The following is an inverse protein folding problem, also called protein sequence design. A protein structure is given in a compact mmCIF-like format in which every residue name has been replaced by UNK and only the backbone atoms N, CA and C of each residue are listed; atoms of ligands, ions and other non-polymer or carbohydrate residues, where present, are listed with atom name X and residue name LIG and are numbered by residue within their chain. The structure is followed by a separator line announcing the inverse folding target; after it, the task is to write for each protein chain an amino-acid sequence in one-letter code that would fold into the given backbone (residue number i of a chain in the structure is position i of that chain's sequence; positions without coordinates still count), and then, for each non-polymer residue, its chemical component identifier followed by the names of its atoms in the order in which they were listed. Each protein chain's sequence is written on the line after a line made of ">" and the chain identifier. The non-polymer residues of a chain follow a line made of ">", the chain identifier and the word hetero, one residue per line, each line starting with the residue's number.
data_IF_713603190915
#
_entry.id   IF_713603190915
#
_cell.length_a   1.000
_cell.length_b   1.000
_cell.length_c   1.000
_cell.angle_alpha   90.00
_cell.angle_beta   90.00
_cell.angle_gamma   90.00
#
_symmetry.space_group_name_H-M   'P 1'
#
loop_
_entity.id
_entity.type
_entity.pdbx_description
1 polymer ?
#
# COMPACT_ATOMS: atom_id res chain seq x y z
N UNK A 1 3.81 15.29 -12.77
CA UNK A 1 2.06 15.19 -13.39
C UNK A 1 1.20 16.47 -12.73
N UNK A 2 0.27 16.86 -13.50
CA UNK A 2 -0.12 17.89 -13.11
C UNK A 2 -1.16 17.37 -12.18
N UNK A 3 -1.73 18.08 -11.05
CA UNK A 3 -2.93 17.63 -9.91
C UNK A 3 -3.95 16.35 -10.68
N UNK A 4 -4.61 16.86 -11.96
CA UNK A 4 -5.46 16.45 -12.83
C UNK A 4 -4.87 15.07 -13.33
N UNK A 5 -3.91 14.81 -13.67
CA UNK A 5 -3.46 13.87 -14.40
C UNK A 5 -3.01 12.47 -13.26
N UNK A 6 -3.03 12.67 -12.15
CA UNK A 6 -3.02 11.99 -10.71
C UNK A 6 -4.13 11.38 -10.72
N UNK A 7 -5.49 12.23 -10.61
CA UNK A 7 -6.79 11.97 -10.60
C UNK A 7 -7.45 12.16 -11.63
N UNK A 8 -6.98 11.21 -12.37
CA UNK A 8 -7.32 11.04 -14.24
C UNK A 8 -8.36 10.61 -14.54
N UNK A 9 -9.35 9.74 -13.65
CA UNK A 9 -10.78 9.38 -14.47
C UNK A 9 -11.71 9.81 -13.76
N UNK A 10 -12.29 10.24 -14.91
CA UNK A 10 -13.55 11.19 -15.28
C UNK A 10 -14.37 11.05 -13.81
N UNK A 11 -14.71 9.74 -13.47
CA UNK A 11 -15.25 9.87 -11.84
C UNK A 11 -14.54 10.89 -10.58
N UNK A 12 -13.43 10.86 -10.84
CA UNK A 12 -12.81 10.98 -9.46
C UNK A 12 -12.43 12.68 -9.73
N UNK A 13 -12.50 13.48 -11.14
CA UNK A 13 -12.01 14.75 -11.30
C UNK A 13 -14.19 15.11 -10.80
N UNK A 14 -14.95 14.39 -10.86
CA UNK A 14 -16.67 14.92 -10.96
C UNK A 14 -16.58 14.71 -9.79
N UNK A 15 -16.14 13.81 -8.52
CA UNK A 15 -16.02 13.61 -7.31
C UNK A 15 -15.11 14.58 -6.47
N UNK A 16 -13.81 14.88 -6.52
CA UNK A 16 -12.45 15.78 -6.15
C UNK A 16 -12.13 14.84 -5.23
N UNK A 17 -11.81 13.17 -5.68
CA UNK A 17 -11.55 12.14 -4.57
C UNK A 17 -11.06 11.20 -5.39
N UNK A 18 -9.77 10.87 -4.63
CA UNK A 18 -8.94 9.50 -5.42
C UNK A 18 -9.90 8.33 -5.59
N UNK A 19 -10.05 7.85 -6.64
CA UNK A 19 -10.67 6.67 -6.43
C UNK A 19 -9.67 5.02 -6.75
N UNK A 20 -8.74 5.16 -7.65
CA UNK A 20 -8.09 4.32 -8.22
C UNK A 20 -6.43 4.88 -7.46
N UNK A 21 -5.75 4.06 -7.46
CA UNK A 21 -4.52 4.11 -6.77
C UNK A 21 -2.87 4.94 -7.81
N UNK A 22 -2.40 5.86 -8.30
CA UNK A 22 -2.02 6.56 -9.03
C UNK A 22 -0.35 6.39 -8.70
N UNK A 23 0.47 5.83 -9.68
CA UNK A 23 1.50 5.42 -9.68
C UNK A 23 3.08 6.72 -10.61
N UNK A 24 3.78 7.46 -9.32
CA UNK A 24 4.38 8.54 -9.91
C UNK A 24 5.63 8.25 -9.69
N UNK A 25 6.90 8.54 -10.38
CA UNK A 25 7.94 8.35 -10.31
C UNK A 25 8.55 10.09 -9.65
N UNK A 26 9.78 10.04 -9.17
CA UNK A 26 10.49 11.02 -8.79
C UNK A 26 12.03 10.71 -8.39
N UNK A 27 12.90 11.33 -8.05
CA UNK A 27 14.16 11.28 -7.49
C UNK A 27 14.60 11.78 -6.68
N UNK A 28 15.34 12.16 -5.83
CA UNK A 28 15.98 12.11 -5.10
C UNK A 28 17.73 12.51 -5.35
N UNK A 29 18.76 13.21 -5.06
CA UNK A 29 20.01 12.62 -4.59
C UNK A 29 20.30 11.66 -4.94
N UNK A 30 19.69 11.16 -3.57
CA UNK A 30 20.38 9.20 -3.39
C UNK A 30 19.49 8.34 -4.13
N UNK A 31 18.13 8.68 -4.57
CA UNK A 31 17.40 7.73 -4.43
C UNK A 31 16.37 7.84 -5.38
N UNK A 32 16.02 6.66 -6.36
CA UNK A 32 14.55 6.74 -7.13
C UNK A 32 13.45 6.67 -6.35
N UNK A 33 12.44 7.19 -6.50
CA UNK A 33 10.82 6.94 -5.77
C UNK A 33 10.00 6.37 -6.45
N UNK A 34 9.50 5.20 -6.50
CA UNK A 34 8.38 4.67 -7.22
C UNK A 34 6.95 5.19 -6.29
N UNK A 35 6.14 6.29 -6.58
CA UNK A 35 5.42 6.50 -5.04
C UNK A 35 3.62 6.29 -5.84
N UNK A 36 3.10 5.50 -4.73
CA UNK A 36 1.65 4.79 -4.73
C UNK A 36 0.84 5.67 -3.82
N UNK A 37 0.41 6.75 -4.82
CA UNK A 37 -0.76 7.51 -4.15
C UNK A 37 -2.14 6.95 -3.42
N UNK A 38 -3.01 6.87 -2.67
CA UNK A 38 -3.91 6.17 -1.85
C UNK A 38 -5.12 6.77 -1.89
N UNK A 39 -6.59 6.32 -1.91
CA UNK A 39 -7.59 6.63 -1.70
C UNK A 39 -7.42 6.93 -0.45
N UNK A 40 -7.75 8.04 0.40
CA UNK A 40 -8.38 8.44 1.87
C UNK A 40 -10.03 7.89 2.42
N UNK A 41 -10.85 7.97 1.34
CA UNK A 41 -12.01 7.72 1.43
C UNK A 41 -12.39 6.10 1.84
N UNK A 42 -13.45 6.08 2.97
CA UNK A 42 -13.47 5.30 3.39
C UNK A 42 -14.38 3.67 2.68
N UNK A 43 -14.86 4.19 1.28
CA UNK A 43 -15.83 3.41 0.08
C UNK A 43 -14.05 2.52 -0.46
N UNK A 44 -13.09 3.73 -0.58
CA UNK A 44 -12.01 2.59 -1.31
C UNK A 44 -10.81 2.18 -0.26
N UNK A 45 -10.76 2.36 0.63
CA UNK A 45 -10.10 1.34 1.86
C UNK A 45 -9.31 -0.14 0.88
N UNK A 46 -10.22 -0.34 0.05
CA UNK A 46 -9.76 -1.70 -0.73
C UNK A 46 -8.75 -1.50 -1.65
N UNK A 47 -8.49 -0.15 -2.32
CA UNK A 47 -7.50 0.24 -2.76
C UNK A 47 -6.48 0.83 -2.46
N UNK A 48 -6.61 0.89 -1.31
CA UNK A 48 -5.31 1.80 -0.50
C UNK A 48 -4.77 0.19 0.41
N UNK A 49 -5.21 -0.64 0.49
CA UNK A 49 -4.83 -1.84 1.23
C UNK A 49 -3.97 -2.46 0.28
N UNK A 50 -4.39 -2.90 -1.25
CA UNK A 50 -3.58 -3.52 -2.32
C UNK A 50 -1.95 -2.34 -2.58
N UNK A 51 -2.52 -1.06 -2.08
CA UNK A 51 -1.23 0.17 -2.73
C UNK A 51 -0.25 0.18 -1.37
N UNK A 52 -0.54 0.00 -0.27
CA UNK A 52 -0.43 -0.46 0.84
C UNK A 52 1.00 -1.55 1.02
N UNK A 53 0.26 -2.64 0.44
CA UNK A 53 0.92 -4.04 0.80
C UNK A 53 2.49 -3.77 -0.10
N UNK A 54 2.69 -2.53 -1.07
CA UNK A 54 3.92 -2.40 -1.89
C UNK A 54 4.70 -1.52 -1.43
N UNK A 55 4.61 -0.85 -0.36
CA UNK A 55 5.30 0.51 0.34
C UNK A 55 6.25 0.05 1.42
N UNK A 56 7.14 0.15 1.08
CA UNK A 56 9.10 0.04 2.03
C UNK A 56 8.69 1.23 3.21
N UNK A 57 7.77 2.06 2.41
CA UNK A 57 7.72 3.01 3.70
C UNK A 57 6.60 4.04 3.75
N UNK A 58 5.45 4.87 4.20
CA UNK A 58 4.59 5.30 4.01
C UNK A 58 4.56 6.63 4.61
N UNK A 59 4.24 7.82 3.33
CA UNK A 59 3.65 9.15 4.07
C UNK A 59 2.49 9.37 4.59
N UNK A 60 2.40 9.99 6.08
CA UNK A 60 0.97 9.99 6.78
C UNK A 60 0.35 11.42 6.51
N UNK A 61 0.03 11.62 5.42
CA UNK A 61 -0.85 12.62 5.62
C UNK A 61 -1.91 12.93 6.79
N UNK A 62 -1.51 14.13 7.61
CA UNK A 62 -2.38 14.86 8.07
C UNK A 62 -2.95 16.09 8.30
N UNK A 63 -3.94 16.50 8.11
CA UNK A 63 -4.30 18.03 8.64
C UNK A 63 -3.86 18.78 9.96
N UNK A 64 -2.91 19.22 9.73
CA UNK A 64 -2.62 20.50 11.18
C UNK A 64 -4.13 21.35 11.53
N UNK A 65 -4.99 21.56 10.45
CA UNK A 65 -6.15 22.10 11.07
C UNK A 65 -7.25 21.61 11.69
N UNK A 66 -7.21 20.33 10.87
CA UNK A 66 -8.46 19.52 11.65
C UNK A 66 -7.71 18.15 12.58
N UNK A 67 -6.62 17.81 12.78
CA UNK A 67 -5.98 16.51 13.49
C UNK A 67 -6.34 15.42 12.90
N UNK A 68 -6.48 14.27 13.37
CA UNK A 68 -5.77 13.26 13.63
C UNK A 68 -7.78 12.72 12.94
N UNK A 69 -8.49 12.13 11.84
CA UNK A 69 -9.67 11.70 11.72
C UNK A 69 -9.91 10.16 11.77
N UNK A 70 -10.78 9.61 11.73
CA UNK A 70 -11.16 8.39 11.80
C UNK A 70 -10.02 7.45 10.98
N UNK A 71 -10.13 7.99 9.60
CA UNK A 71 -9.20 7.17 8.47
C UNK A 71 -8.11 7.43 8.81
N UNK A 72 -7.50 8.32 9.18
CA UNK A 72 -6.16 8.87 9.89
C UNK A 72 -6.21 7.34 10.38
N UNK A 73 -6.94 6.38 11.82
CA UNK A 73 -6.78 5.68 12.42
C UNK A 73 -6.41 4.82 11.65
N UNK A 74 -7.78 4.30 10.37
CA UNK A 74 -8.20 2.90 9.97
C UNK A 74 -6.34 2.95 9.03
N UNK A 75 -5.69 4.29 8.35
CA UNK A 75 -5.09 3.78 7.62
C UNK A 75 -3.68 3.51 8.29
N UNK A 76 -3.43 4.06 9.57
CA UNK A 76 -2.07 3.30 10.27
C UNK A 76 -2.59 2.46 10.52
N UNK A 77 -3.30 1.90 11.05
CA UNK A 77 -3.51 0.13 11.59
C UNK A 77 -3.59 -0.64 10.51
N UNK A 78 -4.07 -0.44 9.39
CA UNK A 78 -3.96 -1.13 7.59
C UNK A 78 -2.80 -0.92 7.04
N UNK A 79 -2.28 -0.18 7.53
CA UNK A 79 -0.17 0.05 7.09
C UNK A 79 0.25 -0.79 7.93
N UNK A 80 -0.03 -1.17 9.19
CA UNK A 80 0.79 -2.16 10.32
C UNK A 80 0.19 -3.47 10.02
N UNK A 81 -0.86 -3.69 9.27
CA UNK A 81 -1.34 -5.12 9.17
C UNK A 81 -1.01 -5.78 7.82
N UNK A 82 -0.34 -4.66 6.74
CA UNK A 82 0.16 -5.09 5.23
C UNK A 82 1.42 -5.18 5.23
N UNK A 83 1.73 -4.74 6.53
CA UNK A 83 3.36 -4.74 7.03
C UNK A 83 3.98 -3.47 6.14
N UNK A 84 3.72 -2.29 6.87
CA UNK A 84 4.66 -1.30 6.32
C UNK A 84 5.28 -0.81 7.40
N UNK A 85 6.93 -0.73 6.90
CA UNK A 85 8.27 -0.61 8.03
C UNK A 85 7.84 0.45 9.00
N UNK A 86 8.09 1.31 7.89
CA UNK A 86 8.51 2.87 8.40
C UNK A 86 7.27 3.88 8.04
N UNK A 87 6.86 5.15 8.43
CA UNK A 87 6.29 6.17 8.56
C UNK A 87 6.70 7.36 8.65
N UNK A 88 6.26 8.17 7.87
CA UNK A 88 7.40 9.70 8.15
C UNK A 88 5.83 10.91 7.93
N UNK A 89 5.54 11.57 9.11
CA UNK A 89 4.32 12.63 9.03
C UNK A 89 4.58 13.61 8.47
N UNK A 90 3.55 14.19 7.45
CA UNK A 90 3.51 15.41 6.90
C UNK A 90 1.89 16.28 7.35
N UNK A 91 2.54 17.15 8.39
CA UNK A 91 1.06 18.03 9.16
C UNK A 91 1.34 18.75 7.60
N UNK A 92 -0.11 18.92 6.97
CA UNK A 92 -0.17 19.64 5.62
C UNK A 92 -1.64 20.39 6.74
N UNK A 93 -1.49 21.37 5.72
CA UNK A 93 -2.58 22.78 5.48
C UNK A 93 -1.89 23.35 7.26
N UNK A 94 0.01 23.97 7.21
CA UNK A 94 0.17 24.61 8.20
C UNK A 94 -0.14 26.03 7.99
N UNK A 95 -0.57 26.02 6.57
CA UNK A 95 -0.71 28.21 6.47
C UNK A 95 -2.25 28.18 7.14
N UNK A 96 -3.13 27.21 7.23
CA UNK A 96 -4.64 27.13 7.97
C UNK A 96 -4.32 27.48 9.61
N UNK A 97 -3.40 27.18 9.92
CA UNK A 97 -2.83 27.15 11.54
C UNK A 97 -2.09 27.98 12.15
N UNK A 98 -3.07 29.32 12.63
CA UNK A 98 -1.82 30.40 13.07
C UNK A 98 -1.07 30.54 14.41
N UNK A 99 -1.77 29.76 15.22
CA UNK A 99 -0.57 29.09 16.29
C UNK A 99 -0.58 27.90 16.36
N UNK A 100 0.92 28.25 16.82
CA UNK A 100 2.01 27.03 17.32
C UNK A 100 1.46 25.77 18.30
N UNK A 101 1.18 26.80 19.23
CA UNK A 101 0.86 25.25 20.56
C UNK A 101 -0.54 24.37 20.00
N UNK A 102 -1.51 24.74 18.58
CA UNK A 102 -2.02 23.84 18.07
C UNK A 102 -1.24 22.86 17.27
N UNK A 103 -0.56 23.18 16.45
CA UNK A 103 0.83 22.07 15.59
C UNK A 103 1.37 21.72 16.89
N UNK A 104 1.41 21.46 17.62
CA UNK A 104 2.14 20.74 18.69
C UNK A 104 1.57 20.08 19.35
N UNK A 105 -0.06 20.48 19.53
CA UNK A 105 -0.80 19.62 19.96
C UNK A 105 -1.44 18.42 19.09
N UNK A 106 -1.74 19.16 17.63
CA UNK A 106 -1.91 17.81 16.59
C UNK A 106 -0.52 17.33 16.57
N UNK A 107 0.55 16.94 16.30
CA UNK A 107 2.01 16.80 16.13
C UNK A 107 1.63 15.29 17.02
N UNK A 108 1.38 15.89 18.88
CA UNK A 108 1.56 14.91 19.92
C UNK A 108 0.06 13.99 19.77
N UNK A 109 -0.86 14.38 19.25
CA UNK A 109 -2.32 13.47 19.04
C UNK A 109 -2.05 12.55 18.27
N UNK A 110 -0.71 12.97 17.14
CA UNK A 110 -1.15 12.00 15.56
C UNK A 110 0.37 10.73 16.71
N UNK A 111 1.36 11.40 17.32
CA UNK A 111 2.06 10.57 17.64
C UNK A 111 1.63 9.37 18.49
N UNK A 112 0.55 10.22 19.16
CA UNK A 112 0.41 9.10 20.69
C UNK A 112 -0.68 7.88 20.02
N UNK A 113 -1.20 8.29 18.64
CA UNK A 113 -1.91 7.52 17.64
C UNK A 113 -0.79 6.31 16.96
N UNK A 114 0.49 6.85 16.59
CA UNK A 114 1.21 5.91 16.31
C UNK A 114 1.78 5.13 17.43
N UNK A 115 2.17 5.32 18.58
CA UNK A 115 2.52 4.77 19.15
C UNK A 115 1.35 3.07 19.81
N UNK A 116 0.47 4.30 19.93
CA UNK A 116 -1.02 3.07 19.96
C UNK A 116 -1.22 1.70 18.99
N UNK A 117 -0.81 1.90 17.37
CA UNK A 117 -0.60 0.75 16.86
C UNK A 117 0.82 -0.03 16.24
N UNK A 118 1.56 0.42 17.67
CA UNK A 118 2.95 -0.70 17.56
C UNK A 118 4.03 0.73 16.35
N UNK A 119 3.82 1.67 16.08
CA UNK A 119 4.78 2.38 15.61
C UNK A 119 5.67 3.09 16.38
N UNK A 120 6.85 3.49 16.05
CA UNK A 120 7.76 4.33 17.42
C UNK A 120 7.35 5.64 16.99
N UNK A 121 6.25 6.09 17.55
CA UNK A 121 5.52 7.24 17.52
C UNK A 121 6.86 8.01 17.99
N UNK A 122 7.83 8.44 19.03
CA UNK A 122 9.04 9.22 19.37
C UNK A 122 9.99 9.22 18.45
N UNK A 123 10.37 8.23 17.25
CA UNK A 123 11.63 8.69 16.00
C UNK A 123 10.62 8.82 15.12
N UNK A 124 9.85 8.77 14.83
CA UNK A 124 8.97 9.08 13.47
C UNK A 124 9.34 10.86 12.95
N UNK A 125 9.96 10.74 11.86
CA UNK A 125 10.16 12.03 11.46
C UNK A 125 8.83 12.67 11.39
N UNK A 126 8.24 14.19 11.66
CA UNK A 126 7.65 15.20 11.45
C UNK A 126 7.71 15.90 10.45
N UNK A 127 7.10 16.94 9.76
CA UNK A 127 7.50 17.59 8.84
C UNK A 127 5.77 18.67 8.72
N UNK A 128 5.81 19.76 8.85
CA UNK A 128 4.54 20.85 8.72
C UNK A 128 4.67 21.57 7.72
N UNK A 129 3.84 21.78 6.91
CA UNK A 129 4.01 22.25 5.89
C UNK A 129 2.44 22.81 4.90
N UNK A 130 2.41 23.15 3.50
CA UNK A 130 1.10 23.46 2.83
C UNK A 130 1.71 22.71 1.61
N UNK A 131 1.39 21.58 1.18
CA UNK A 131 1.22 21.20 0.04
C UNK A 131 0.48 21.69 -0.94
N UNK A 132 -0.49 22.36 -0.51
CA UNK A 132 -1.17 23.77 -1.75
C UNK A 132 -0.15 24.81 -2.33
N UNK A 133 0.45 25.45 -1.28
CA UNK A 133 0.83 26.70 -1.44
C UNK A 133 2.80 26.42 -2.59
N UNK A 134 3.21 25.38 -1.76
CA UNK A 134 4.38 24.61 -2.75
C UNK A 134 3.54 24.24 -4.31
N UNK A 135 2.84 24.01 -4.20
CA UNK A 135 2.82 23.78 -5.44
C UNK A 135 2.36 24.79 -6.59
N UNK A 136 1.48 26.10 -5.78
CA UNK A 136 1.22 27.09 -6.34
C UNK A 136 2.61 27.84 -6.20
N UNK A 137 3.46 27.86 -5.68
CA UNK A 137 4.61 28.22 -6.02
C UNK A 137 5.12 27.77 -7.11
N UNK A 138 5.72 26.28 -7.28
CA UNK A 138 6.32 25.81 -8.29
C UNK A 138 5.21 26.03 -9.82
N UNK A 139 4.16 26.18 -9.58
CA UNK A 139 3.12 26.68 -11.25
C UNK A 139 3.66 27.65 -11.53
N UNK A 140 3.87 28.82 -10.54
CA UNK A 140 4.39 29.51 -11.21
C UNK A 140 6.05 29.99 -11.20
N UNK A 141 6.88 29.02 -10.42
CA UNK A 141 8.24 29.15 -10.81
C UNK A 141 8.92 27.62 -10.96
N UNK A 142 8.67 26.92 -12.04
CA UNK A 142 9.10 25.53 -12.06
C UNK A 142 10.06 24.90 -11.50
N UNK A 143 11.32 26.12 -11.41
CA UNK A 143 12.90 25.69 -10.72
C UNK A 143 13.07 26.91 -9.72
N UNK A 144 12.32 26.77 -8.81
CA UNK A 144 12.35 27.18 -7.16
C UNK A 144 13.34 26.11 -6.93
N UNK A 145 14.52 26.93 -6.67
CA UNK A 145 15.66 26.33 -5.88
C UNK A 145 15.39 25.88 -4.36
N UNK A 146 16.20 25.23 -3.21
CA UNK A 146 15.96 25.26 -1.88
C UNK A 146 16.52 26.62 -1.68
N UNK A 147 15.63 27.07 -0.33
CA UNK A 147 15.87 28.61 0.44
C UNK A 147 15.25 29.51 -0.68
N UNK A 148 14.16 29.13 -1.39
CA UNK A 148 14.05 30.63 -2.23
C UNK A 148 11.95 30.46 -1.86
N UNK A 149 11.46 29.56 -1.27
CA UNK A 149 10.26 29.62 -0.96
C UNK A 149 9.75 28.44 0.59
N UNK A 150 9.22 29.05 1.46
CA UNK A 150 9.17 28.52 2.58
C UNK A 150 8.62 27.39 1.94
N UNK A 151 7.35 27.20 1.61
CA UNK A 151 6.64 26.19 1.59
C UNK A 151 7.23 25.05 0.62
N UNK A 152 7.87 25.47 -0.28
CA UNK A 152 8.91 24.56 -1.43
C UNK A 152 9.76 23.75 -0.40
N UNK A 153 10.31 24.57 0.29
CA UNK A 153 11.23 24.15 1.54
C UNK A 153 10.77 22.98 2.30
N UNK A 154 9.45 22.51 2.74
CA UNK A 154 9.04 21.73 3.35
C UNK A 154 8.81 20.52 2.81
N UNK A 155 8.81 20.97 1.53
CA UNK A 155 8.24 19.48 0.42
C UNK A 155 10.25 18.69 0.38
N UNK A 156 10.68 19.57 0.53
CA UNK A 156 12.53 19.19 -0.02
C UNK A 156 12.77 18.79 1.98
N UNK A 157 12.34 19.15 3.03
CA UNK A 157 12.39 18.29 4.17
C UNK A 157 11.88 17.17 4.13
N UNK A 158 10.85 17.31 3.87
CA UNK A 158 10.27 15.55 3.84
C UNK A 158 10.85 15.39 2.83
N UNK A 159 11.12 15.14 2.08
CA UNK A 159 12.17 14.14 0.79
C UNK A 159 13.16 13.51 1.77
N UNK A 160 14.22 14.57 2.40
CA UNK A 160 15.65 14.51 3.62
C UNK A 160 15.09 13.51 4.82
N UNK A 161 13.77 13.81 5.12
CA UNK A 161 13.36 12.84 6.40
C UNK A 161 13.11 11.49 5.81
N UNK A 162 12.69 11.27 4.45
CA UNK A 162 12.37 10.09 4.05
C UNK A 162 13.84 9.31 3.25
N UNK A 163 14.40 9.97 3.04
CA UNK A 163 16.03 9.66 2.45
C UNK A 163 16.68 9.11 3.98
N UNK A 164 16.37 9.90 4.81
CA UNK A 164 17.53 9.55 6.06
C UNK A 164 16.79 8.39 6.75
N UNK A 165 15.15 8.80 6.64
CA UNK A 165 14.56 7.44 8.04
C UNK A 165 14.07 6.69 7.58
N UNK A 166 13.78 6.04 6.39
CA UNK A 166 13.36 5.29 5.48
C UNK A 166 14.82 4.17 4.75
N UNK A 167 14.88 3.34 5.44
CA UNK A 167 16.07 2.29 5.10
C UNK A 167 15.97 1.85 3.57
N UNK A 168 16.87 1.67 2.59
CA UNK A 168 16.83 1.06 1.42
C UNK A 168 16.69 -0.34 1.50
N UNK A 169 15.72 -0.72 1.39
CA UNK A 169 15.03 -2.20 1.73
C UNK A 169 16.11 -3.43 0.95
N UNK A 170 16.19 -3.86 2.22
CA UNK A 170 17.27 -5.68 1.72
C UNK A 170 16.44 -6.19 0.74
N UNK A 171 16.30 -5.98 -0.59
CA UNK A 171 16.07 -6.83 -1.54
C UNK A 171 16.03 -8.49 -1.04
N UNK A 172 15.07 -9.22 -0.69
CA UNK A 172 15.36 -10.73 -0.96
C UNK A 172 15.67 -11.34 -2.53
N UNK A 173 16.66 -11.05 -3.18
CA UNK A 173 16.99 -11.40 -4.32
C UNK A 173 17.16 -12.98 -3.93
N UNK A 174 18.16 -13.41 -3.52
CA UNK A 174 18.33 -14.63 -2.77
C UNK A 174 16.95 -16.05 -2.62
N UNK A 175 15.73 -15.38 -2.67
CA UNK A 175 14.80 -16.23 -2.33
C UNK A 175 14.26 -16.61 -3.74
N UNK A 176 13.47 -17.35 -3.84
CA UNK A 176 12.48 -18.06 -4.94
C UNK A 176 11.36 -16.53 -5.53
N UNK A 177 11.59 -16.38 -6.11
CA UNK A 177 10.56 -15.85 -7.10
C UNK A 177 9.57 -15.75 -6.97
N UNK A 178 8.65 -14.30 -6.35
CA UNK A 178 7.40 -14.36 -6.54
C UNK A 178 6.82 -13.08 -6.40
N UNK A 179 5.52 -12.82 -7.37
CA UNK A 179 5.50 -11.15 -7.35
C UNK A 179 3.76 -11.58 -7.81
N UNK A 180 3.27 -10.66 -6.71
CA UNK A 180 1.49 -10.46 -6.75
C UNK A 180 1.41 -9.99 -7.65
N UNK A 181 0.15 -10.45 -8.38
CA UNK A 181 -0.65 -9.89 -9.59
C UNK A 181 -1.43 -8.30 -9.46
N UNK A 182 -1.04 -7.52 -9.97
CA UNK A 182 -2.02 -6.60 -9.83
C UNK A 182 -3.17 -6.04 -10.64
N UNK A 183 -2.56 -6.17 -12.01
CA UNK A 183 -3.62 -6.12 -13.10
C UNK A 183 -3.47 -6.90 -14.36
N UNK A 184 -3.85 -7.11 -14.98
CA UNK A 184 -3.46 -7.92 -16.85
C UNK A 184 -4.35 -6.63 -17.64
N UNK A 185 -3.01 -6.83 -18.46
CA UNK A 185 -3.70 -6.59 -19.48
C UNK A 185 -3.28 -7.42 -21.00
N UNK A 186 -3.92 -7.10 -21.69
CA UNK A 186 -3.59 -7.77 -23.13
C UNK A 186 -3.10 -7.00 -24.34
N UNK A 187 -2.31 -6.94 -24.62
CA UNK A 187 -1.40 -6.58 -25.89
C UNK A 187 -1.95 -7.58 -27.04
N UNK A 188 -2.61 -6.70 -27.89
CA UNK A 188 -2.88 -7.23 -29.26
C UNK A 188 -1.48 -7.56 -30.23
N UNK A 189 -1.34 -8.72 -31.09
CA UNK A 189 -0.35 -9.11 -31.43
C UNK A 189 0.83 -9.71 -30.11
N UNK A 190 0.40 -9.61 -28.92
CA UNK A 190 2.33 -9.18 -28.11
C UNK A 190 1.74 -10.76 -27.19
N UNK A 191 0.57 -10.80 -26.53
CA UNK A 191 -0.24 -11.70 -25.17
C UNK A 191 -0.50 -10.99 -24.20
N UNK A 192 -0.61 -11.77 -22.99
CA UNK A 192 -1.09 -10.67 -21.49
C UNK A 192 0.19 -10.83 -20.96
N UNK A 193 -0.06 -8.95 -20.32
CA UNK A 193 0.91 -8.53 -19.84
C UNK A 193 0.63 -8.68 -18.05
N UNK A 194 1.02 -9.47 -16.93
CA UNK A 194 0.41 -9.49 -15.79
C UNK A 194 1.30 -8.11 -15.05
N UNK A 195 0.69 -7.00 -14.27
CA UNK A 195 1.37 -6.17 -13.61
C UNK A 195 1.62 -6.36 -12.41
N UNK A 196 2.62 -6.08 -11.88
CA UNK A 196 2.33 -6.25 -10.02
C UNK A 196 4.17 -5.61 -9.61
N UNK A 197 4.45 -5.71 -8.22
CA UNK A 197 5.24 -5.67 -7.28
C UNK A 197 6.12 -6.89 -7.10
N UNK A 198 7.34 -7.18 -7.69
CA UNK A 198 8.40 -8.44 -7.29
C UNK A 198 8.32 -7.98 -5.72
N UNK A 199 7.93 -9.25 -4.77
CA UNK A 199 8.19 -9.18 -3.81
C UNK A 199 9.57 -9.90 -3.44
N UNK A 200 10.01 -11.20 -3.95
CA UNK A 200 11.17 -11.55 -3.68
C UNK A 200 11.79 -12.10 -4.87
N UNK A 201 13.21 -12.41 -4.58
CA UNK A 201 13.38 -13.08 -6.04
C UNK A 201 13.89 -12.51 -6.76
N UNK A 202 14.62 -13.08 -7.57
CA UNK A 202 14.60 -12.68 -9.19
C UNK A 202 14.25 -13.41 -10.46
N UNK A 203 13.90 -12.89 -11.86
CA UNK A 203 13.10 -13.91 -12.81
C UNK A 203 13.76 -12.93 -14.00
N UNK A 204 13.83 -14.29 -15.07
CA UNK A 204 14.71 -13.54 -16.22
C UNK A 204 13.96 -14.01 -17.98
N UNK A 205 13.68 -13.28 -18.48
CA UNK A 205 12.99 -13.86 -19.79
C UNK A 205 13.89 -14.91 -20.19
N UNK A 206 12.94 -15.48 -20.72
CA UNK A 206 12.87 -17.07 -20.68
C UNK A 206 12.03 -17.78 -20.05
N UNK A 207 12.70 -17.81 -18.31
CA UNK A 207 12.41 -18.71 -17.44
C UNK A 207 10.84 -18.69 -17.07
N UNK A 208 10.77 -19.80 -17.02
CA UNK A 208 9.79 -20.56 -16.41
C UNK A 208 9.12 -20.66 -14.98
N UNK A 209 7.74 -19.80 -15.42
CA UNK A 209 6.77 -19.57 -13.69
C UNK A 209 5.65 -20.30 -13.42
N UNK A 210 4.91 -20.41 -12.27
CA UNK A 210 4.04 -20.93 -12.42
C UNK A 210 2.71 -19.43 -12.17
N UNK A 211 1.53 -19.68 -12.39
CA UNK A 211 0.89 -18.66 -11.97
C UNK A 211 -0.33 -19.89 -10.96
N UNK A 212 -0.32 -19.03 -9.23
CA UNK A 212 -1.05 -19.78 -8.72
C UNK A 212 -2.10 -19.08 -8.03
N UNK A 213 -3.27 -19.35 -7.38
CA UNK A 213 -4.17 -18.91 -6.90
C UNK A 213 -5.30 -18.92 -7.25
N UNK A 214 -6.52 -18.75 -6.60
CA UNK A 214 -7.51 -18.48 -7.70
C UNK A 214 -8.19 -19.81 -8.70
N UNK A 215 -7.40 -20.34 -8.81
CA UNK A 215 -7.56 -21.04 -10.11
C UNK A 215 -6.35 -21.71 -10.30
N UNK A 216 -6.98 -23.37 -10.82
CA UNK A 216 -6.08 -24.48 -11.06
C UNK A 216 -4.29 -23.84 -11.65
N UNK A 217 -3.92 -24.58 -10.95
CA UNK A 217 -1.95 -23.40 -11.39
C UNK A 217 -1.53 -24.21 -12.53
N UNK A 218 -1.35 -22.96 -13.39
CA UNK A 218 -0.13 -23.21 -14.88
C UNK A 218 0.73 -22.54 -15.15
N UNK A 219 1.89 -23.64 -15.80
CA UNK A 219 2.94 -23.59 -16.09
C UNK A 219 2.86 -22.61 -17.48
N UNK A 220 4.07 -21.39 -17.39
CA UNK A 220 3.93 -20.76 -18.38
C UNK A 220 5.58 -20.26 -18.70
N UNK A 221 6.15 -19.62 -19.72
CA UNK A 221 7.35 -18.85 -19.57
C UNK A 221 7.48 -17.58 -20.17
N UNK A 222 8.12 -16.80 -19.51
CA UNK A 222 8.27 -15.35 -19.40
C UNK A 222 8.92 -14.82 -21.09
N UNK A 223 8.09 -13.84 -21.73
CA UNK A 223 8.64 -13.37 -23.06
C UNK A 223 9.01 -12.38 -23.00
N UNK A 224 8.96 -11.79 -21.88
CA UNK A 224 9.04 -10.50 -21.77
C UNK A 224 9.26 -9.59 -20.80
N UNK A 225 9.87 -8.80 -19.99
CA UNK A 225 10.04 -7.62 -19.14
C UNK A 225 9.69 -6.47 -19.44
N UNK A 226 8.89 -6.12 -18.87
CA UNK A 226 8.95 -4.21 -18.83
C UNK A 226 8.84 -3.61 -17.59
N UNK A 227 9.05 -2.45 -17.54
CA UNK A 227 8.92 -1.05 -16.66
C UNK A 227 9.01 0.41 -17.34
N UNK A 228 8.00 0.95 -16.87
CA UNK A 228 7.80 1.64 -17.11
C UNK A 228 8.52 2.18 -18.85
N UNK A 229 7.75 1.89 -19.54
CA UNK A 229 7.83 1.37 -21.06
C UNK A 229 9.36 1.12 -21.35
N UNK A 230 10.57 0.57 -20.40
CA UNK A 230 11.55 0.53 -20.52
C UNK A 230 11.75 -1.50 -20.82
N UNK A 231 12.25 -1.70 -21.56
CA UNK A 231 12.58 -3.62 -21.68
C UNK A 231 13.50 -3.84 -20.00
N UNK A 232 13.31 -4.82 -19.70
CA UNK A 232 14.13 -5.53 -19.00
C UNK A 232 14.56 -6.71 -19.39
N UNK A 233 16.01 -7.15 -19.04
CA UNK A 233 16.39 -9.15 -19.13
C UNK A 233 15.79 -9.50 -17.98
N UNK A 234 15.97 -9.02 -16.69
CA UNK A 234 15.82 -9.07 -15.68
C UNK A 234 15.03 -8.41 -14.12
N UNK A 235 13.90 -8.85 -13.54
CA UNK A 235 13.72 -8.28 -12.92
C UNK A 235 13.46 -8.89 -11.34
N UNK A 236 13.85 -7.78 -10.52
CA UNK A 236 13.92 -8.01 -8.63
C UNK A 236 13.15 -7.72 -8.13
N UNK A 237 13.43 -8.11 -6.90
CA UNK A 237 12.82 -7.89 -5.54
C UNK A 237 12.55 -6.22 -5.41
N UNK A 238 11.50 -5.82 -5.13
CA UNK A 238 11.20 -4.74 -5.36
C UNK A 238 11.03 -3.74 -6.42
N UNK A 239 11.14 -4.64 -7.76
CA UNK A 239 10.25 -3.85 -8.95
C UNK A 239 9.25 -3.96 -9.64
N UNK A 240 8.49 -2.71 -9.76
CA UNK A 240 7.18 -2.74 -9.97
C UNK A 240 7.26 -3.02 -11.78
N UNK A 241 7.08 -4.26 -11.82
CA UNK A 241 7.37 -4.86 -13.82
C UNK A 241 5.98 -5.51 -14.47
N UNK A 242 5.99 -5.41 -15.77
CA UNK A 242 4.90 -6.07 -16.21
C UNK A 242 5.57 -7.28 -16.68
N UNK A 243 4.79 -8.60 -17.14
CA UNK A 243 5.75 -10.04 -17.08
C UNK A 243 4.65 -10.29 -18.36
N UNK A 244 4.91 -10.65 -19.27
CA UNK A 244 4.60 -11.01 -20.74
C UNK A 244 4.66 -12.47 -20.82
N UNK A 245 3.29 -12.99 -20.59
CA UNK A 245 3.55 -14.57 -20.31
C UNK A 245 3.07 -15.39 -21.85
N UNK A 246 3.52 -16.27 -22.18
CA UNK A 246 3.64 -17.00 -23.00
C UNK A 246 2.26 -18.13 -23.13
N UNK A 247 1.44 -18.02 -24.48
CA UNK A 247 0.38 -19.03 -24.27
C UNK A 247 -1.09 -18.91 -23.43
N UNK A 248 -0.70 -17.65 -21.97
CA UNK A 248 -1.94 -17.30 -21.50
C UNK A 248 -2.65 -16.55 -21.50
N UNK A 249 -4.17 -16.45 -21.65
CA UNK A 249 -5.50 -15.55 -22.03
C UNK A 249 -5.28 -14.39 -20.58
N UNK A 250 -5.70 -13.60 -20.82
CA UNK A 250 -6.62 -12.52 -20.11
C UNK A 250 -7.69 -13.22 -19.43
N UNK A 251 -8.10 -14.35 -19.72
CA UNK A 251 -9.33 -15.26 -18.92
C UNK A 251 -8.51 -15.90 -17.88
N UNK A 252 -7.03 -16.25 -18.04
CA UNK A 252 -6.45 -17.53 -17.50
C UNK A 252 -5.78 -17.11 -16.08
N UNK A 253 -5.70 -15.53 -16.00
CA UNK A 253 -5.08 -14.86 -15.13
C UNK A 253 -5.44 -13.19 -14.58
N UNK A 254 -5.77 -13.27 -13.29
CA UNK A 254 -6.58 -12.25 -12.86
C UNK A 254 -5.60 -11.90 -11.53
N UNK A 255 -6.26 -10.41 -11.17
CA UNK A 255 -5.88 -9.52 -10.18
C UNK A 255 -6.42 -10.89 -8.81
N UNK A 256 -5.17 -10.77 -8.09
CA UNK A 256 -5.03 -11.60 -7.18
C UNK A 256 -4.86 -13.39 -6.76
N UNK A 257 -3.75 -13.25 -8.41
CA UNK A 257 -3.07 -14.78 -8.11
C UNK A 257 -1.72 -14.44 -8.46
N UNK A 258 -0.75 -14.85 -8.26
CA UNK A 258 0.71 -15.09 -7.87
C UNK A 258 1.38 -15.24 -8.89
N UNK A 259 2.66 -14.72 -9.43
CA UNK A 259 3.73 -15.60 -10.26
C UNK A 259 4.67 -15.58 -9.50
N UNK A 260 4.95 -16.91 -9.13
CA UNK A 260 6.32 -17.89 -8.94
C UNK A 260 7.15 -18.81 -9.37
N UNK A 261 8.48 -19.27 -8.88
CA UNK A 261 8.88 -20.27 -9.28
C UNK A 261 8.34 -21.27 -9.36
N UNK A 262 8.84 -22.47 -10.08
CA UNK A 262 7.67 -23.71 -10.48
C UNK A 262 7.71 -24.35 -8.80
N UNK A 263 6.62 -24.81 -7.86
CA UNK A 263 6.71 -25.51 -6.95
C UNK A 263 7.18 -24.75 -5.57
N UNK A 264 7.34 -23.68 -6.02
CA UNK A 264 8.07 -22.65 -4.74
C UNK A 264 6.76 -22.22 -3.76
N UNK A 265 5.70 -21.96 -3.98
CA UNK A 265 4.12 -21.85 -3.22
C UNK A 265 2.76 -22.70 -3.78
N UNK A 266 2.31 -23.06 -2.99
CA UNK A 266 1.46 -23.98 -3.05
C UNK A 266 -0.49 -23.11 -2.79
N UNK A 267 -1.33 -22.93 -3.55
CA UNK A 267 -2.37 -22.62 -2.91
C UNK A 267 -3.25 -23.44 -1.84
N UNK A 268 -3.93 -22.64 -0.56
CA UNK A 268 -4.58 -23.03 0.24
C UNK A 268 -5.78 -22.74 1.17
N UNK A 269 -6.50 -23.29 0.83
CA UNK A 269 -7.89 -22.94 1.15
C UNK A 269 -8.49 -22.66 2.81
N UNK A 270 -7.24 -23.55 3.57
CA UNK A 270 -7.80 -23.32 4.78
C UNK A 270 -6.56 -23.23 5.76
N UNK A 271 -6.62 -22.33 6.51
CA UNK A 271 -5.51 -22.05 7.67
C UNK A 271 -6.03 -21.45 8.80
N UNK A 272 -4.84 -20.98 10.04
CA UNK A 272 -5.74 -20.87 10.95
C UNK A 272 -4.96 -19.43 11.38
N UNK A 273 -5.31 -18.72 11.65
CA UNK A 273 -5.07 -17.24 11.93
C UNK A 273 -5.14 -16.66 13.40
N UNK A 274 -4.23 -15.87 13.91
CA UNK A 274 -4.39 -14.89 15.06
C UNK A 274 -5.45 -13.80 14.28
N UNK A 275 -6.30 -13.16 14.73
CA UNK A 275 -6.85 -11.56 14.29
C UNK A 275 -7.89 -11.03 15.75
N UNK A 276 -6.78 -9.41 15.37
CA UNK A 276 -7.58 -8.41 16.09
C UNK A 276 -9.40 -8.35 15.35
N UNK A 277 -10.09 -8.03 16.55
CA UNK A 277 -11.18 -7.40 15.92
C UNK A 277 -11.10 -6.25 15.58
N UNK A 278 -11.48 -4.77 15.10
CA UNK A 278 -11.41 -3.83 15.65
C UNK A 278 -13.11 -3.41 16.33
N UNK A 279 -12.71 -2.19 17.08
CA UNK A 279 -13.95 -1.73 17.76
C UNK A 279 -14.61 -1.32 16.94
N UNK A 280 -15.94 -0.22 17.68
CA UNK A 280 -16.46 0.57 16.66
C UNK A 280 -15.63 1.94 16.65
N UNK A 281 -14.94 2.40 17.55
CA UNK A 281 -14.02 3.48 17.25
C UNK A 281 -12.75 3.74 16.18
N UNK A 282 -12.52 2.23 16.39
CA UNK A 282 -11.42 1.98 14.96
C UNK A 282 -12.07 2.19 13.86
N UNK A 283 -13.53 2.49 13.15
CA UNK A 283 -13.64 1.76 12.25
C UNK A 283 -14.53 0.56 11.92
N UNK A 284 -14.52 -0.32 13.41
CA UNK A 284 -14.64 -2.00 12.97
C UNK A 284 -16.49 -2.12 12.92
N UNK A 285 -16.59 -3.14 13.70
CA UNK A 285 -17.88 -3.40 13.70
C UNK A 285 -18.51 -2.50 15.34
N UNK A 286 -19.96 -2.84 15.17
CA UNK A 286 -20.50 -2.28 16.24
C UNK A 286 -20.98 -3.55 16.92
N UNK A 287 -21.49 -4.58 16.98
CA UNK A 287 -21.86 -5.89 17.32
C UNK A 287 -20.84 -7.05 17.07
N UNK A 288 -21.06 -7.74 17.73
CA UNK A 288 -20.49 -9.09 17.88
C UNK A 288 -20.87 -10.17 16.24
N UNK A 289 -19.86 -11.21 15.76
CA UNK A 289 -19.67 -11.79 14.85
C UNK A 289 -20.10 -13.38 16.10
N UNK A 290 -20.75 -14.22 14.93
CA UNK A 290 -21.04 -15.76 15.47
C UNK A 290 -20.50 -16.46 14.47
N UNK A 291 -20.09 -17.82 14.15
CA UNK A 291 -18.93 -19.36 14.08
C UNK A 291 -20.31 -19.06 12.44
N UNK A 292 -19.55 -19.38 11.34
CA UNK A 292 -20.38 -18.88 10.11
C UNK A 292 -20.19 -17.64 9.42
N UNK A 293 -19.42 -16.44 10.22
CA UNK A 293 -19.64 -15.47 9.43
C UNK A 293 -18.77 -15.31 8.46
N UNK A 294 -18.95 -14.51 7.02
CA UNK A 294 -18.50 -14.82 6.09
C UNK A 294 -17.87 -13.55 5.50
N UNK A 295 -16.65 -13.14 6.13
CA UNK A 295 -16.01 -11.32 6.07
C UNK A 295 -15.12 -12.04 4.02
N UNK A 296 -14.76 -10.62 3.72
CA UNK A 296 -13.84 -10.50 2.75
C UNK A 296 -12.31 -10.68 3.43
N UNK A 297 -11.51 -11.41 3.33
CA UNK A 297 -9.82 -11.49 3.66
C UNK A 297 -9.00 -11.18 2.23
N UNK A 298 -8.37 -10.21 3.01
CA UNK A 298 -7.54 -9.58 1.67
C UNK A 298 -5.98 -10.25 1.99
N UNK A 299 -5.15 -10.44 0.78
CA UNK A 299 -3.94 -11.24 1.17
C UNK A 299 -3.35 -10.71 -0.24
N UNK A 300 -2.17 -10.11 -0.01
CA UNK A 300 -1.55 -9.35 -0.75
C UNK A 300 -2.71 -8.81 -1.89
N UNK A 301 -2.86 -9.07 -3.30
CA UNK A 301 -3.34 -8.38 -4.10
C UNK A 301 -4.70 -9.59 -3.64
N UNK A 302 -4.88 -10.00 -3.41
CA UNK A 302 -5.99 -10.94 -3.18
C UNK A 302 -6.72 -10.59 -2.69
N UNK A 303 -8.32 -10.62 -3.15
CA UNK A 303 -9.87 -10.19 -1.99
C UNK A 303 -10.33 -11.72 -2.30
N UNK A 304 -10.98 -12.60 -1.30
CA UNK A 304 -11.65 -13.48 -1.17
C UNK A 304 -12.28 -13.65 -0.09
N UNK A 305 -13.36 -14.32 -0.49
CA UNK A 305 -14.36 -14.44 0.75
C UNK A 305 -14.67 -16.05 1.39
N UNK A 306 -13.93 -15.30 2.59
CA UNK A 306 -13.77 -16.85 4.15
C UNK A 306 -14.98 -17.13 4.57
N UNK A 307 -14.93 -18.49 5.09
CA UNK A 307 -15.79 -18.98 6.15
C UNK A 307 -15.64 -19.35 7.07
N UNK A 308 -15.36 -17.93 8.49
CA UNK A 308 -15.11 -18.77 9.71
C UNK A 308 -15.78 -19.88 10.34
N UNK A 309 -14.93 -20.82 10.55
CA UNK A 309 -15.76 -22.08 11.01
C UNK A 309 -15.56 -22.13 12.90
N UNK A 310 -14.43 -21.34 13.45
CA UNK A 310 -14.13 -21.73 15.03
C UNK A 310 -13.54 -20.51 15.42
N UNK A 311 -13.85 -20.28 16.48
CA UNK A 311 -12.91 -19.12 17.28
C UNK A 311 -12.27 -19.72 18.42
N UNK A 312 -11.33 -19.11 19.18
CA UNK A 312 -10.77 -19.83 20.30
C UNK A 312 -10.18 -18.75 20.49
N UNK A 313 -10.68 -18.43 21.78
CA UNK A 313 -10.49 -17.81 22.85
C UNK A 313 -8.24 -17.26 23.14
N UNK A 314 -8.05 -16.25 24.05
CA UNK A 314 -6.63 -16.71 24.41
C UNK A 314 -6.50 -17.37 25.67
N UNK A 315 -7.11 -17.67 26.21
CA UNK A 315 -7.60 -18.78 27.48
C UNK A 315 -7.15 -19.99 27.04
N UNK A 316 -7.26 -20.48 25.27
CA UNK A 316 -7.60 -21.82 24.41
C UNK A 316 -9.05 -22.49 24.72
N UNK A 317 -9.82 -21.49 25.30
CA UNK A 317 -11.21 -21.49 25.30
C UNK A 317 -11.79 -21.68 23.89
N UNK A 318 -13.23 -22.73 23.17
CA UNK A 318 -14.02 -22.45 22.01
C UNK A 318 -14.82 -21.43 22.58
N UNK A 319 -14.56 -20.36 21.69
CA UNK A 319 -15.63 -19.35 21.82
C UNK A 319 -16.90 -19.63 20.66
N UNK A 320 -18.00 -19.20 21.20
CA UNK A 320 -19.16 -19.05 19.85
C UNK A 320 -19.42 -17.26 19.57
N UNK A 321 -19.02 -16.32 20.13
CA UNK A 321 -18.98 -15.10 19.73
C UNK A 321 -18.02 -14.27 20.56
N UNK A 322 -17.80 -13.24 19.31
CA UNK A 322 -16.37 -12.90 19.01
C UNK A 322 -16.66 -10.64 19.10
N UNK A 323 -16.52 -9.98 20.23
CA UNK A 323 -16.67 -9.21 20.00
C UNK A 323 -16.00 -8.04 20.12
N UNK A 324 -16.33 -7.33 18.98
CA UNK A 324 -15.38 -5.81 18.91
C UNK A 324 -14.27 -5.72 19.89
N UNK A 325 -13.08 -5.89 19.69
CA UNK A 325 -12.03 -5.57 20.60
C UNK A 325 -11.11 -6.54 20.83
N UNK A 326 -11.53 -7.93 20.55
CA UNK A 326 -11.18 -9.19 20.90
C UNK A 326 -9.63 -9.29 20.09
N UNK A 327 -9.23 -9.99 21.06
CA UNK A 327 -7.91 -10.67 19.98
C UNK A 327 -8.26 -12.11 20.03
N UNK A 328 -8.67 -12.85 18.72
CA UNK A 328 -8.91 -14.32 18.75
C UNK A 328 -7.79 -15.16 17.35
N UNK A 329 -7.64 -16.40 18.11
CA UNK A 329 -8.05 -17.43 17.15
C UNK A 329 -8.81 -17.81 16.00
N UNK A 330 -8.62 -17.49 14.56
CA UNK A 330 -9.82 -18.32 13.52
C UNK A 330 -9.57 -19.41 12.90
N UNK A 331 -10.28 -20.18 12.54
CA UNK A 331 -9.95 -20.97 11.44
C UNK A 331 -10.90 -21.19 10.01
#
# INVERSE_FOLDING_TARGET
>A
KQFDEIDSAPEERARGITINTAHVEYETDNRHYAHVDCPGHADYVKNMITGAAQMDGAILVCSAADGPMPQTREHILLSKQVGVPYIVVFLNKADMVDDEELLELVQLEVQELLDKYDFPGDEIPFVSGSALLALEAISGKPDIARGEDKWVDTIYELMDKIDDYIPTPERDVDKSFLMAVEDVFSITGRGTVATGRVERGQVKVGETVEIVGLRETRTTTITGLEMFQKSLEEAMAGDNVGILLRGIQKADIERGMVIAHEGTITPHTKFEGEVYVLTKEEGGRHTPFFTGYRPQFYVRTTDVTGNITQFTSDDGSAAEMVMPGDRIKMT
#
